data_IF_326776259559
#
_entry.id   IF_326776259559
#
_cell.length_a   1.000
_cell.length_b   1.000
_cell.length_c   1.000
_cell.angle_alpha   90.00
_cell.angle_beta   90.00
_cell.angle_gamma   90.00
#
_symmetry.space_group_name_H-M   'P 1'
#
loop_
_entity.id
_entity.type
_entity.pdbx_description
1 polymer ?
#
# COMPACT_ATOMS: atom_id res chain seq x y z
N UNK A 1 -12.85 20.88 -9.41
CA UNK A 1 -11.93 20.04 -8.58
C UNK A 1 -12.09 19.16 -7.61
N UNK A 2 -12.32 19.69 -6.53
CA UNK A 2 -12.93 19.27 -5.12
C UNK A 2 -14.34 18.37 -5.08
N UNK A 3 -15.28 18.62 -6.02
CA UNK A 3 -16.04 17.85 -6.35
C UNK A 3 -16.43 16.70 -6.67
N UNK A 4 -15.23 16.52 -8.05
CA UNK A 4 -15.37 15.54 -8.69
C UNK A 4 -14.97 14.07 -8.24
N UNK A 5 -13.73 13.96 -7.05
CA UNK A 5 -13.52 13.06 -6.25
C UNK A 5 -14.32 12.67 -5.36
N UNK A 6 -14.78 13.39 -4.35
CA UNK A 6 -15.74 13.38 -3.77
C UNK A 6 -17.03 13.17 -4.18
N UNK A 7 -17.61 13.12 -5.43
CA UNK A 7 -18.53 12.71 -6.51
C UNK A 7 -18.58 11.35 -6.76
N UNK A 8 -17.02 11.27 -7.23
CA UNK A 8 -17.15 9.86 -7.61
C UNK A 8 -16.76 8.67 -6.00
N UNK A 9 -15.74 8.98 -4.76
CA UNK A 9 -16.51 8.43 -3.66
C UNK A 9 -18.08 8.67 -3.14
N UNK A 10 -18.26 9.79 -3.79
CA UNK A 10 -19.74 9.67 -2.91
C UNK A 10 -20.84 8.38 -3.56
N UNK A 11 -20.57 8.42 -5.38
CA UNK A 11 -21.03 7.57 -6.67
C UNK A 11 -20.91 6.40 -6.20
N UNK A 12 -19.17 5.98 -5.70
CA UNK A 12 -18.73 4.80 -5.30
C UNK A 12 -19.59 4.23 -3.57
N UNK A 13 -19.71 4.94 -2.81
CA UNK A 13 -20.15 4.59 -1.82
C UNK A 13 -22.05 4.52 -1.43
N UNK A 14 -22.17 5.11 -2.98
CA UNK A 14 -23.48 5.22 -2.86
C UNK A 14 -24.05 3.59 -4.24
N UNK A 15 -23.27 3.57 -5.37
CA UNK A 15 -23.30 2.06 -5.60
C UNK A 15 -22.95 0.80 -5.04
N UNK A 16 -22.10 0.68 -3.90
CA UNK A 16 -21.98 -0.41 -2.99
C UNK A 16 -23.23 -0.33 -1.71
N UNK A 17 -23.80 0.88 -1.89
CA UNK A 17 -25.03 0.73 -0.55
C UNK A 17 -26.10 0.36 -1.58
N UNK A 18 -26.50 0.78 -2.68
CA UNK A 18 -27.55 0.09 -3.62
C UNK A 18 -26.86 -1.39 -4.04
N UNK A 19 -25.92 -1.51 -3.85
CA UNK A 19 -25.16 -3.56 -3.86
C UNK A 19 -25.74 -4.55 -2.72
N UNK A 20 -25.72 -3.54 -1.54
CA UNK A 20 -25.92 -4.36 -0.25
C UNK A 20 -27.30 -3.69 0.56
N UNK A 21 -28.61 -4.18 0.29
CA UNK A 21 -29.75 -3.84 1.19
C UNK A 21 -29.89 -3.61 2.39
N UNK A 22 -28.63 -4.67 2.97
CA UNK A 22 -28.96 -4.82 4.56
C UNK A 22 -28.13 -3.89 5.30
N UNK A 23 -27.39 -2.96 4.97
CA UNK A 23 -26.61 -1.99 5.76
C UNK A 23 -27.82 -0.96 6.25
N UNK A 24 -27.80 -0.57 8.12
CA UNK A 24 -28.63 0.13 8.02
C UNK A 24 -28.26 1.99 7.56
N UNK A 25 -28.86 2.26 7.00
CA UNK A 25 -29.04 3.90 6.44
C UNK A 25 -28.89 4.98 7.40
N UNK A 26 -28.42 4.81 8.81
CA UNK A 26 -27.75 5.54 9.60
C UNK A 26 -25.95 5.59 9.82
N UNK A 27 -25.66 4.99 9.04
CA UNK A 27 -23.67 5.18 9.08
C UNK A 27 -23.42 6.14 8.15
N UNK A 28 -24.52 6.31 7.37
CA UNK A 28 -23.96 7.41 5.98
C UNK A 28 -23.53 9.19 6.23
N UNK A 29 -24.12 9.54 7.03
CA UNK A 29 -23.89 10.52 7.53
C UNK A 29 -22.57 11.06 8.47
N UNK A 30 -21.53 10.09 8.65
CA UNK A 30 -20.46 10.43 8.55
C UNK A 30 -19.18 10.73 7.76
N UNK A 31 -18.89 10.52 6.79
CA UNK A 31 -18.25 10.68 5.79
C UNK A 31 -18.30 12.30 5.29
N UNK A 32 -18.68 13.11 6.44
CA UNK A 32 -18.40 14.47 6.06
C UNK A 32 -18.17 14.58 7.41
N UNK A 33 -17.32 14.20 8.05
CA UNK A 33 -16.68 14.95 9.51
C UNK A 33 -15.92 15.95 9.20
N UNK A 34 -16.20 17.38 9.18
CA UNK A 34 -15.02 18.95 9.62
C UNK A 34 -14.60 17.79 11.18
N UNK A 35 -13.47 17.03 11.47
CA UNK A 35 -12.57 16.40 11.49
C UNK A 35 -11.57 18.21 11.65
N UNK A 36 -11.64 18.94 12.58
CA UNK A 36 -10.77 19.91 12.42
C UNK A 36 -9.71 19.31 13.55
N UNK A 37 -8.84 18.84 12.12
CA UNK A 37 -7.55 18.39 13.12
C UNK A 37 -6.75 19.63 13.48
N UNK A 38 -6.26 19.34 14.75
CA UNK A 38 -4.56 20.25 14.93
C UNK A 38 -3.89 21.07 13.99
N UNK A 39 -3.88 22.14 13.80
CA UNK A 39 -3.06 22.78 12.84
C UNK A 39 -1.64 22.51 13.43
N UNK A 40 -0.92 21.66 12.61
CA UNK A 40 0.23 21.26 13.19
C UNK A 40 1.51 22.06 12.65
N UNK A 41 1.98 22.57 14.12
CA UNK A 41 2.77 24.02 14.37
C UNK A 41 3.95 23.41 13.92
N UNK A 42 4.58 22.90 13.52
CA UNK A 42 5.82 22.07 13.53
C UNK A 42 6.43 21.15 12.23
N UNK A 43 7.08 21.28 11.61
CA UNK A 43 7.82 20.54 10.54
C UNK A 43 8.31 19.18 11.00
N UNK A 44 6.38 18.10 10.57
CA UNK A 44 6.77 17.05 10.69
C UNK A 44 7.62 15.89 9.77
N UNK A 45 8.75 15.41 9.77
CA UNK A 45 9.36 14.56 9.27
C UNK A 45 8.33 13.49 8.78
N UNK A 46 8.44 12.84 7.58
CA UNK A 46 7.35 11.94 7.04
C UNK A 46 7.18 10.72 7.77
N UNK A 47 8.43 10.28 8.64
CA UNK A 47 8.39 9.39 9.56
C UNK A 47 7.66 9.65 11.00
N UNK A 48 7.36 10.86 11.26
CA UNK A 48 6.82 11.46 12.15
C UNK A 48 5.67 11.27 12.19
N UNK A 49 4.96 11.56 10.98
CA UNK A 49 3.42 11.55 10.59
C UNK A 49 2.49 10.44 10.58
N UNK A 50 3.76 9.31 9.88
CA UNK A 50 3.11 7.97 9.63
C UNK A 50 3.00 7.57 11.01
N UNK A 51 4.52 7.41 12.06
CA UNK A 51 3.91 7.01 13.09
C UNK A 51 2.95 7.67 14.13
N UNK A 52 2.67 8.86 13.77
CA UNK A 52 1.63 9.63 14.95
C UNK A 52 0.34 8.93 14.11
N UNK A 53 0.17 9.23 12.90
CA UNK A 53 -1.36 8.22 12.01
C UNK A 53 -1.72 7.35 12.29
N UNK A 54 -0.51 6.00 12.58
CA UNK A 54 -0.66 5.09 12.98
C UNK A 54 -1.04 4.59 14.58
N UNK A 55 -0.60 5.50 15.45
CA UNK A 55 -0.61 5.68 16.50
C UNK A 55 -2.17 5.97 17.17
N UNK A 56 -2.30 6.91 16.22
CA UNK A 56 -4.16 7.58 16.91
C UNK A 56 -5.23 6.71 16.22
N UNK A 57 -4.91 5.71 14.96
CA UNK A 57 -5.53 4.70 14.60
C UNK A 57 -5.21 3.49 15.55
N UNK A 58 -5.06 3.20 15.71
CA UNK A 58 -4.27 1.85 16.97
C UNK A 58 -4.88 2.08 18.42
N UNK A 59 -5.03 3.30 18.76
CA UNK A 59 -5.92 4.32 20.12
C UNK A 59 -7.37 4.69 19.95
N UNK A 60 -7.79 4.55 18.56
CA UNK A 60 -9.22 4.55 18.44
C UNK A 60 -10.18 2.86 18.36
N UNK A 61 -8.72 2.20 17.80
CA UNK A 61 -9.50 0.48 17.90
C UNK A 61 -9.36 -0.28 19.06
N UNK A 62 -9.12 0.68 20.47
CA UNK A 62 -9.48 -0.31 22.00
C UNK A 62 -10.22 0.14 22.63
N UNK A 63 -11.71 0.01 21.61
CA UNK A 63 -12.74 -0.48 22.12
C UNK A 63 -13.61 -1.83 21.99
N UNK A 64 -13.25 -2.86 22.36
CA UNK A 64 -13.28 -4.25 22.30
C UNK A 64 -14.01 -5.02 21.10
N UNK A 65 -12.49 -5.52 20.60
CA UNK A 65 -12.99 -6.41 19.37
C UNK A 65 -12.13 -8.13 19.72
N UNK A 66 -12.88 -8.94 20.49
CA UNK A 66 -12.74 -10.34 20.82
C UNK A 66 -13.53 -10.47 19.03
N UNK A 67 -12.89 -10.46 17.73
CA UNK A 67 -13.05 -10.80 16.87
C UNK A 67 -12.51 -12.79 16.33
N UNK A 68 -12.95 -13.00 16.92
CA UNK A 68 -12.87 -14.86 16.47
C UNK A 68 -13.80 -14.83 15.56
N UNK A 69 -13.47 -14.42 14.20
CA UNK A 69 -13.85 -14.82 12.86
C UNK A 69 -13.13 -15.66 11.69
N UNK A 70 -13.49 -16.60 11.85
CA UNK A 70 -13.33 -17.43 10.59
C UNK A 70 -12.96 -17.06 9.09
N UNK A 71 -13.29 -15.25 8.76
CA UNK A 71 -13.31 -14.76 7.68
C UNK A 71 -11.94 -14.56 6.89
N UNK A 72 -10.72 -14.76 7.45
CA UNK A 72 -9.05 -13.67 7.90
C UNK A 72 -8.43 -14.91 7.22
N UNK A 73 -9.08 -15.55 6.14
CA UNK A 73 -8.55 -16.59 4.80
C UNK A 73 -6.95 -16.39 4.52
N UNK A 74 -6.57 -15.03 4.03
CA UNK A 74 -5.11 -14.27 3.83
C UNK A 74 -4.44 -13.88 4.30
N UNK A 75 -4.56 -13.16 5.75
CA UNK A 75 -3.52 -12.48 6.23
C UNK A 75 -2.51 -13.78 6.54
N UNK A 76 -0.75 -12.82 6.25
CA UNK A 76 -0.28 -13.72 6.01
C UNK A 76 0.50 -14.05 8.26
N UNK A 77 0.41 -15.43 8.55
CA UNK A 77 0.80 -15.67 9.96
C UNK A 77 2.27 -14.18 10.83
N UNK A 78 1.20 -13.74 11.65
CA UNK A 78 2.11 -12.99 12.37
C UNK A 78 2.31 -11.36 11.91
N UNK A 79 2.68 -10.80 13.46
CA UNK A 79 2.77 -9.72 12.79
C UNK A 79 3.94 -8.81 12.62
N UNK A 80 4.62 -8.15 11.89
CA UNK A 80 5.82 -7.84 11.32
C UNK A 80 6.37 -6.43 12.34
N UNK A 81 7.36 -6.57 12.87
CA UNK A 81 8.00 -5.41 13.51
C UNK A 81 8.05 -4.01 12.52
N UNK A 82 7.80 -2.80 12.63
CA UNK A 82 8.23 -1.82 12.06
C UNK A 82 9.70 -1.34 12.70
N UNK A 83 10.88 -1.34 11.81
CA UNK A 83 12.19 -0.54 12.46
C UNK A 83 11.83 0.55 12.59
N UNK A 84 12.73 0.99 13.87
CA UNK A 84 12.65 2.70 14.41
C UNK A 84 10.89 3.03 14.48
N UNK A 85 10.06 2.04 15.04
CA UNK A 85 8.74 2.54 15.09
C UNK A 85 8.58 1.47 16.09
N UNK A 86 6.76 2.86 17.00
CA UNK A 86 6.15 1.86 17.99
C UNK A 86 5.35 1.35 17.67
N UNK A 87 5.16 0.39 16.65
CA UNK A 87 4.09 -0.44 16.24
C UNK A 87 4.21 -1.92 14.86
N UNK A 88 3.33 -2.62 14.97
CA UNK A 88 3.37 -3.92 14.09
C UNK A 88 2.37 -3.73 12.45
N UNK A 89 2.55 -4.57 11.75
CA UNK A 89 1.81 -4.62 10.92
C UNK A 89 1.34 -6.02 10.54
N UNK A 90 0.14 -6.30 9.96
CA UNK A 90 -0.14 -7.34 9.56
C UNK A 90 -0.11 -7.39 7.70
N UNK A 91 0.39 -8.37 6.96
CA UNK A 91 0.27 -8.57 5.44
C UNK A 91 -0.83 -9.31 4.94
N UNK A 92 -1.17 -8.66 4.17
CA UNK A 92 -2.47 -9.77 3.43
C UNK A 92 -1.72 -10.35 2.35
N UNK A 93 -2.37 -11.67 1.68
CA UNK A 93 -2.28 -12.02 0.75
C UNK A 93 -2.85 -11.52 -0.44
N UNK A 94 -2.62 -11.03 -1.43
CA UNK A 94 -3.34 -10.28 -2.50
C UNK A 94 -2.82 -11.46 -3.90
N UNK A 95 -3.77 -11.65 -5.28
CA UNK A 95 -3.21 -12.30 -6.39
C UNK A 95 -2.35 -11.57 -6.92
N UNK A 96 -1.01 -12.74 -7.46
CA UNK A 96 0.09 -11.93 -8.59
C UNK A 96 0.10 -12.16 -9.55
N UNK A 97 -1.25 -12.14 -10.24
CA UNK A 97 -1.84 -12.01 -11.48
C UNK A 97 -1.19 -10.45 -11.83
N UNK A 98 -0.14 -10.20 -11.61
CA UNK A 98 -0.02 -8.26 -12.10
C UNK A 98 -0.60 -7.46 -11.70
N UNK A 99 -1.77 -7.34 -11.27
CA UNK A 99 -2.65 -6.42 -10.28
C UNK A 99 -1.94 -5.76 -8.91
N UNK A 100 -1.31 -6.74 -8.25
CA UNK A 100 -0.84 -6.42 -6.69
C UNK A 100 -0.64 -4.94 -6.42
N UNK A 101 -0.06 -4.27 -7.25
CA UNK A 101 0.04 -3.18 -6.15
C UNK A 101 -1.51 -2.79 -6.21
N UNK A 102 -2.35 -2.30 -7.64
CA UNK A 102 -3.91 -1.59 -7.08
C UNK A 102 -4.02 -2.61 -6.29
N UNK A 103 -4.27 -3.76 -6.37
CA UNK A 103 -4.96 -4.81 -5.31
C UNK A 103 -4.53 -4.45 -3.55
N UNK A 104 -3.46 -4.21 -3.40
CA UNK A 104 -2.59 -3.84 -2.10
C UNK A 104 -3.35 -2.24 -1.72
N UNK A 105 -3.72 -1.27 -2.69
CA UNK A 105 -4.05 0.02 -2.63
C UNK A 105 -5.42 -0.72 -2.57
N UNK A 106 -6.23 -0.97 -2.93
CA UNK A 106 -7.69 -1.25 -2.85
C UNK A 106 -7.99 -1.81 -1.36
N UNK A 107 -7.21 -3.14 -0.89
CA UNK A 107 -7.55 -3.65 -0.07
C UNK A 107 -7.11 -2.33 1.32
N UNK A 108 -6.28 -1.63 1.11
CA UNK A 108 -5.82 -0.35 2.39
C UNK A 108 -6.73 0.57 2.15
N UNK A 109 -7.96 0.83 0.73
CA UNK A 109 -8.97 1.77 1.03
C UNK A 109 -10.81 1.09 1.35
N UNK A 110 -10.08 -0.26 1.18
CA UNK A 110 -11.45 -1.11 1.89
C UNK A 110 -11.42 -0.58 3.34
N UNK A 111 -10.16 -1.37 3.76
CA UNK A 111 -10.21 -1.54 5.46
C UNK A 111 -10.20 0.28 5.94
N UNK A 112 -9.73 0.81 5.33
CA UNK A 112 -9.91 2.47 5.95
C UNK A 112 -11.27 2.30 5.96
N UNK A 113 -12.31 1.96 4.92
CA UNK A 113 -13.67 2.62 4.72
C UNK A 113 -14.63 1.96 5.39
N UNK A 114 -14.80 0.76 5.57
CA UNK A 114 -15.20 -0.03 5.83
C UNK A 114 -14.87 -1.23 7.08
N UNK A 115 -13.57 -0.78 7.54
CA UNK A 115 -12.78 -1.81 9.04
C UNK A 115 -12.77 -3.24 8.79
N UNK A 116 -13.04 -3.55 7.36
CA UNK A 116 -13.08 -4.93 7.01
C UNK A 116 -12.17 -5.51 6.08
N UNK A 117 -12.05 -6.31 5.76
CA UNK A 117 -11.24 -7.36 4.81
C UNK A 117 -12.02 -7.37 3.51
N UNK A 118 -11.59 -6.97 2.89
CA UNK A 118 -12.23 -7.44 1.42
C UNK A 118 -12.78 -8.73 0.99
N UNK A 119 -13.27 -9.18 0.51
CA UNK A 119 -13.16 -10.53 0.24
C UNK A 119 -12.86 -10.11 -1.48
N UNK A 120 -11.96 -11.06 -2.20
CA UNK A 120 -10.61 -10.43 -3.12
C UNK A 120 -11.36 -10.92 -3.87
N UNK A 121 -12.73 -12.16 -4.50
CA UNK A 121 -13.57 -11.96 -5.18
C UNK A 121 -14.88 -11.37 -5.55
N UNK A 122 -15.10 -9.91 -4.19
CA UNK A 122 -16.15 -9.21 -4.36
C UNK A 122 -15.96 -8.42 -5.94
N UNK A 123 -16.91 -8.45 -6.47
CA UNK A 123 -17.10 -7.71 -7.78
C UNK A 123 -16.76 -6.19 -7.70
N UNK A 124 -17.14 -5.75 -6.62
CA UNK A 124 -16.91 -4.20 -6.35
C UNK A 124 -15.49 -3.85 -5.78
N UNK A 125 -14.78 -5.23 -5.43
CA UNK A 125 -13.67 -4.62 -4.77
C UNK A 125 -12.65 -5.03 -6.21
N UNK A 126 -12.74 -5.98 -6.89
CA UNK A 126 -12.41 -6.44 -8.35
C UNK A 126 -12.79 -4.89 -9.16
N UNK A 127 -13.77 -4.21 -9.20
CA UNK A 127 -13.75 -3.24 -9.84
C UNK A 127 -12.88 -1.93 -9.52
N UNK A 128 -12.92 -2.16 -8.14
CA UNK A 128 -12.01 -0.72 -7.07
C UNK A 128 -10.53 -0.77 -7.69
N UNK A 129 -10.20 -2.39 -8.18
CA UNK A 129 -8.85 -2.62 -8.23
C UNK A 129 -8.80 -1.75 -9.88
N UNK A 130 -9.73 -2.24 -10.85
CA UNK A 130 -9.20 -1.52 -12.06
C UNK A 130 -9.71 -0.30 -12.15
N UNK A 131 -10.79 0.36 -11.35
CA UNK A 131 -10.81 1.94 -11.05
C UNK A 131 -9.57 2.36 -10.73
N UNK A 132 -8.77 2.39 -9.44
CA UNK A 132 -7.25 2.80 -9.10
C UNK A 132 -6.89 2.73 -10.47
N UNK A 133 -5.96 1.67 -11.29
CA UNK A 133 -5.60 1.37 -12.61
C UNK A 133 -5.55 2.89 -13.33
N UNK A 134 -7.16 2.87 -13.66
CA UNK A 134 -7.33 3.78 -14.49
C UNK A 134 -7.01 5.16 -13.81
N UNK A 135 -7.27 5.75 -12.71
CA UNK A 135 -7.00 6.86 -11.81
C UNK A 135 -5.53 7.28 -11.73
N UNK A 136 -4.60 6.49 -11.55
CA UNK A 136 -3.42 6.59 -12.27
C UNK A 136 -2.79 6.69 -13.01
N UNK A 137 -3.53 6.30 -14.31
CA UNK A 137 -2.94 6.39 -15.41
C UNK A 137 -3.43 7.62 -15.90
N UNK A 138 -4.56 8.02 -15.42
CA UNK A 138 -5.60 9.28 -16.25
C UNK A 138 -4.84 10.14 -15.29
N UNK A 139 -4.05 10.28 -13.65
CA UNK A 139 -3.14 10.93 -13.86
C UNK A 139 -1.85 11.56 -14.16
N UNK A 140 -1.46 10.19 -14.80
CA UNK A 140 -0.42 10.38 -15.29
C UNK A 140 -0.27 10.84 -16.39
N UNK A 141 -1.38 11.16 -16.96
CA UNK A 141 -1.89 11.85 -18.98
C UNK A 141 -2.14 13.14 -18.37
N UNK A 142 -3.17 13.58 -16.93
CA UNK A 142 -3.53 14.73 -16.66
C UNK A 142 -2.42 16.38 -16.98
N UNK A 143 -2.86 16.81 -18.49
CA UNK A 143 -2.32 17.61 -18.69
C UNK A 143 -2.44 19.54 -17.95
N UNK A 144 -3.68 19.31 -16.76
CA UNK A 144 -3.75 20.10 -15.76
C UNK A 144 -3.03 19.76 -14.26
N UNK A 145 -2.23 19.05 -14.10
CA UNK A 145 -1.18 18.19 -13.40
C UNK A 145 0.30 18.56 -13.75
N UNK A 146 0.70 19.90 -13.67
CA UNK A 146 1.52 19.98 -14.19
C UNK A 146 3.07 19.05 -13.23
N UNK A 147 2.95 19.46 -12.01
CA UNK A 147 3.86 18.50 -10.36
C UNK A 147 3.15 17.62 -9.97
N UNK A 148 3.83 16.58 -9.66
CA UNK A 148 3.62 15.84 -8.75
C UNK A 148 4.27 15.71 -7.77
N UNK A 149 3.85 15.48 -6.51
CA UNK A 149 4.55 15.29 -5.38
C UNK A 149 5.01 13.82 -4.40
N UNK A 150 6.33 13.99 -4.48
CA UNK A 150 7.45 12.45 -4.18
C UNK A 150 7.13 12.09 -2.83
N UNK A 151 7.87 13.10 -1.63
CA UNK A 151 8.04 13.48 -0.50
C UNK A 151 7.98 14.55 0.41
N UNK A 152 7.29 14.69 1.40
CA UNK A 152 7.31 16.20 1.93
C UNK A 152 6.86 17.46 0.85
N UNK A 153 8.42 18.10 0.83
CA UNK A 153 8.54 19.39 -0.31
C UNK A 153 9.12 19.14 -1.69
N UNK A 154 8.96 17.24 -2.06
CA UNK A 154 10.14 16.67 -2.97
C UNK A 154 8.96 16.90 -4.29
N UNK A 155 9.28 17.88 -5.51
CA UNK A 155 8.06 17.14 -6.73
C UNK A 155 9.17 17.24 -7.48
N UNK A 156 8.26 16.59 -8.18
CA UNK A 156 8.68 15.97 -9.71
C UNK A 156 7.45 16.38 -10.98
N UNK A 157 8.02 17.40 -11.95
CA UNK A 157 7.04 17.57 -13.37
C UNK A 157 6.43 15.98 -13.80
N UNK A 158 5.00 16.00 -13.77
CA UNK A 158 4.42 15.09 -14.34
C UNK A 158 4.92 14.24 -15.44
N UNK A 159 5.61 15.10 -16.75
CA UNK A 159 6.04 14.36 -17.75
C UNK A 159 7.22 13.73 -17.59
N UNK A 160 7.70 14.48 -16.93
CA UNK A 160 9.48 13.57 -16.13
C UNK A 160 8.94 12.26 -16.13
N UNK A 161 8.22 12.20 -14.93
CA UNK A 161 8.15 10.95 -14.46
C UNK A 161 7.68 9.88 -15.47
N UNK A 162 6.49 10.56 -16.36
CA UNK A 162 6.40 9.55 -17.23
C UNK A 162 7.40 9.03 -18.30
N UNK A 163 8.25 10.30 -18.59
CA UNK A 163 9.68 9.77 -19.96
C UNK A 163 10.60 8.97 -18.97
N UNK A 164 10.54 8.90 -17.77
CA UNK A 164 11.11 8.26 -17.34
C UNK A 164 10.90 6.62 -17.01
N UNK A 165 9.35 6.81 -16.63
CA UNK A 165 9.16 5.23 -16.59
C UNK A 165 9.18 4.65 -18.01
N UNK A 166 8.46 5.32 -19.12
CA UNK A 166 8.63 4.90 -20.38
C UNK A 166 9.94 4.43 -21.25
N UNK A 167 11.11 5.36 -20.62
CA UNK A 167 12.31 4.87 -21.10
C UNK A 167 12.95 3.35 -20.26
N UNK A 168 12.43 3.35 -18.62
CA UNK A 168 13.06 2.03 -18.27
C UNK A 168 12.21 1.06 -19.31
N UNK A 169 11.35 1.09 -19.69
CA UNK A 169 10.56 0.12 -20.73
C UNK A 169 10.98 -0.21 -21.80
N UNK A 170 11.73 1.01 -22.61
CA UNK A 170 12.04 1.75 -23.44
C UNK A 170 11.27 1.21 -24.59
N UNK A 171 10.27 2.44 -24.50
CA UNK A 171 8.69 2.79 -25.29
C UNK A 171 8.31 4.53 -25.31
N UNK A 172 7.21 5.24 -25.58
CA UNK A 172 6.92 6.16 -25.38
C UNK A 172 6.09 6.42 -24.35
N UNK A 173 5.84 7.44 -24.16
CA UNK A 173 4.92 7.95 -22.94
C UNK A 173 3.65 7.39 -23.12
N UNK A 174 3.56 7.73 -24.03
CA UNK A 174 1.79 7.03 -24.54
C UNK A 174 1.10 5.90 -24.67
N UNK A 175 2.61 4.91 -25.37
CA UNK A 175 2.37 3.73 -25.19
C UNK A 175 2.59 3.26 -23.60
N UNK A 176 3.54 3.38 -23.24
CA UNK A 176 3.49 3.03 -21.77
C UNK A 176 2.01 3.26 -21.00
N UNK A 177 1.63 4.86 -20.84
CA UNK A 177 0.32 4.87 -20.59
C UNK A 177 -1.11 3.76 -21.29
N UNK A 178 -0.81 3.39 -22.11
CA UNK A 178 -1.85 2.88 -22.92
C UNK A 178 -1.76 0.82 -22.41
N UNK A 179 -0.38 0.65 -22.39
CA UNK A 179 -0.11 -0.36 -21.65
C UNK A 179 -0.64 -0.63 -20.47
N UNK A 180 -0.39 0.78 -19.41
CA UNK A 180 -0.62 0.42 -18.04
C UNK A 180 -2.58 0.40 -17.80
N UNK A 181 -2.95 0.83 -18.56
CA UNK A 181 -4.57 0.50 -18.33
C UNK A 181 -4.39 -0.67 -18.71
N UNK A 182 -4.19 -1.64 -19.38
CA UNK A 182 -4.12 -2.97 -19.38
C UNK A 182 -4.40 -4.05 -18.47
N UNK A 183 -5.48 -4.66 -17.90
CA UNK A 183 -5.21 -5.70 -17.03
C UNK A 183 -4.29 -6.23 -16.94
N UNK A 184 -3.61 -6.63 -15.10
CA UNK A 184 -2.08 -7.70 -15.10
C UNK A 184 -1.07 -6.97 -15.52
N UNK A 185 -1.14 -5.84 -15.98
CA UNK A 185 0.65 -4.96 -16.37
C UNK A 185 0.51 -4.25 -14.90
N UNK A 186 2.27 -4.90 -14.60
CA UNK A 186 2.76 -4.56 -13.16
C UNK A 186 1.99 -3.22 -12.85
N UNK A 187 2.49 -2.80 -12.43
CA UNK A 187 2.36 -0.91 -11.80
C UNK A 187 3.55 -0.79 -10.68
N UNK A 188 4.48 0.14 -10.44
CA UNK A 188 5.50 0.55 -9.64
C UNK A 188 5.53 1.96 -9.48
N UNK A 189 6.52 2.44 -8.85
CA UNK A 189 6.57 3.64 -8.03
C UNK A 189 5.90 4.87 -9.00
N UNK A 190 5.75 4.91 -10.77
CA UNK A 190 5.22 5.71 -10.79
C UNK A 190 3.51 5.86 -10.88
N UNK A 191 2.80 4.57 -10.48
CA UNK A 191 1.32 4.47 -10.19
C UNK A 191 1.14 4.75 -8.95
N UNK A 192 2.16 4.72 -8.00
CA UNK A 192 1.88 4.64 -6.33
C UNK A 192 2.31 6.36 -6.27
N UNK A 193 2.94 7.12 -7.13
CA UNK A 193 3.19 8.81 -6.67
C UNK A 193 1.86 9.52 -7.78
N UNK A 194 1.26 8.48 -8.42
CA UNK A 194 0.15 9.54 -9.40
C UNK A 194 -1.22 8.90 -8.50
N UNK A 195 -1.37 7.74 -7.41
CA UNK A 195 -2.32 7.35 -6.75
C UNK A 195 -2.10 8.24 -5.39
N UNK A 196 -1.20 8.21 -5.13
CA UNK A 196 -1.07 9.19 -3.62
C UNK A 196 -1.70 10.82 -4.07
N UNK A 197 -1.48 11.18 -5.25
CA UNK A 197 -1.26 12.53 -6.06
C UNK A 197 -3.39 12.61 -6.35
N UNK A 198 -3.84 11.52 -6.57
CA UNK A 198 -4.98 11.80 -6.84
C UNK A 198 -5.76 11.36 -5.61
N UNK A 199 -5.70 10.55 -4.97
CA UNK A 199 -6.17 10.14 -3.73
C UNK A 199 -6.19 11.14 -2.37
N UNK A 200 -4.99 11.82 -2.95
CA UNK A 200 -4.35 13.28 -1.82
C UNK A 200 -4.38 12.07 -0.73
N UNK A 201 -3.63 11.58 -0.49
CA UNK A 201 -3.44 10.66 0.64
C UNK A 201 -1.65 9.91 0.57
N UNK A 202 -1.42 9.86 1.80
CA UNK A 202 0.16 9.19 2.05
C UNK A 202 0.20 7.54 1.42
N UNK A 203 1.21 7.36 0.87
CA UNK A 203 1.29 5.69 0.59
C UNK A 203 2.39 5.63 1.52
N UNK A 204 2.54 4.61 1.79
CA UNK A 204 4.32 4.38 2.84
C UNK A 204 4.47 2.95 2.32
N UNK A 205 5.63 2.80 1.38
CA UNK A 205 6.25 1.38 0.64
C UNK A 205 7.10 0.78 2.17
N UNK A 206 7.03 0.13 2.74
CA UNK A 206 7.90 -1.28 3.06
C UNK A 206 8.82 -1.99 2.44
N UNK A 207 9.96 -2.15 2.70
CA UNK A 207 10.66 -4.08 2.34
C UNK A 207 11.10 -4.57 3.61
N UNK A 208 10.88 -6.11 3.55
CA UNK A 208 11.05 -6.55 4.52
C UNK A 208 13.00 -6.19 4.60
N UNK A 209 13.46 -6.06 6.02
CA UNK A 209 14.49 -5.91 6.33
C UNK A 209 15.47 -7.65 6.89
N UNK A 210 15.94 -8.20 6.27
CA UNK A 210 16.78 -9.09 6.77
C UNK A 210 18.74 -8.66 7.21
N UNK A 211 18.89 -8.61 8.47
CA UNK A 211 20.18 -8.25 8.46
C UNK A 211 21.21 -9.53 8.15
N UNK A 212 20.98 -10.33 8.02
CA UNK A 212 21.75 -11.94 7.89
C UNK A 212 22.17 -11.44 6.27
N UNK A 213 21.99 -10.60 5.43
CA UNK A 213 22.21 -10.40 3.97
C UNK A 213 23.45 -9.27 3.99
N UNK A 214 24.16 -8.83 5.06
CA UNK A 214 24.96 -7.32 5.07
C UNK A 214 26.90 -8.59 5.11
N UNK A 215 26.51 -9.64 5.14
CA UNK A 215 27.92 -10.07 5.59
C UNK A 215 28.61 -10.85 3.81
N UNK A 216 29.02 -9.66 3.04
CA UNK A 216 29.39 -9.94 1.68
C UNK A 216 30.55 -8.91 1.63
N UNK A 217 31.60 -8.92 0.76
CA UNK A 217 32.53 -7.86 0.92
C UNK A 217 32.70 -7.44 -0.62
N UNK A 218 32.81 -5.83 -0.53
CA UNK A 218 32.85 -5.08 -1.75
C UNK A 218 33.42 -5.78 -2.91
N UNK A 219 32.82 -5.84 -4.23
CA UNK A 219 33.26 -4.69 -5.58
C UNK A 219 32.33 -4.93 -6.97
N UNK A 220 32.20 -3.81 -7.31
CA UNK A 220 31.87 -4.58 -8.75
C UNK A 220 30.66 -3.54 -9.30
N UNK A 221 30.08 -2.28 -9.83
CA UNK A 221 29.28 -2.07 -10.76
C UNK A 221 28.14 -3.33 -11.43
N UNK A 222 26.70 -3.32 -11.26
CA UNK A 222 25.73 -3.24 -11.68
C UNK A 222 24.51 -3.42 -11.02
N UNK A 223 23.83 -3.05 -11.84
CA UNK A 223 21.92 -3.88 -10.95
C UNK A 223 21.79 -5.23 -11.20
N UNK A 224 20.60 -5.67 -10.52
CA UNK A 224 20.48 -7.22 -10.25
C UNK A 224 21.37 -7.81 -9.53
N UNK A 225 21.04 -7.95 -7.72
CA UNK A 225 20.81 -9.35 -7.25
C UNK A 225 20.31 -9.51 -5.97
N UNK A 226 18.55 -9.60 -5.82
CA UNK A 226 18.09 -9.61 -4.92
C UNK A 226 17.24 -10.94 -4.61
N UNK A 227 17.57 -11.46 -4.05
CA UNK A 227 17.11 -13.33 -3.87
C UNK A 227 15.99 -13.11 -2.91
N UNK A 228 14.99 -13.84 -3.29
CA UNK A 228 13.81 -14.01 -2.33
C UNK A 228 13.73 -14.78 -1.18
N UNK A 229 13.34 -13.46 -0.31
CA UNK A 229 12.61 -13.93 1.65
C UNK A 229 11.51 -14.38 1.34
N UNK A 230 11.42 -15.95 1.73
CA UNK A 230 10.35 -16.70 1.78
C UNK A 230 9.67 -16.53 3.25
N UNK A 231 8.73 -15.57 3.30
CA UNK A 231 7.75 -14.95 3.78
C UNK A 231 6.75 -15.96 4.76
N UNK A 232 6.71 -17.58 4.09
CA UNK A 232 6.35 -18.89 4.37
C UNK A 232 7.07 -19.13 5.69
N UNK A 233 8.30 -18.93 5.73
CA UNK A 233 9.53 -19.82 7.32
C UNK A 233 8.72 -18.79 8.59
N UNK A 234 7.38 -17.99 8.57
CA UNK A 234 7.77 -17.56 9.96
C UNK A 234 7.03 -18.61 11.16
N UNK A 235 6.73 -19.83 10.73
CA UNK A 235 6.37 -21.06 11.45
C UNK A 235 7.70 -21.50 12.40
N UNK A 236 7.01 -21.72 13.63
CA UNK A 236 7.68 -22.36 14.76
C UNK A 236 9.58 -22.40 15.05
N UNK A 237 9.85 -21.52 16.20
CA UNK A 237 10.76 -21.95 17.06
C UNK A 237 10.67 -21.93 18.57
N UNK A 238 9.29 -23.06 18.84
CA UNK A 238 9.10 -23.21 20.70
C UNK A 238 10.62 -24.51 20.70
N UNK A 239 11.35 -23.56 21.71
CA UNK A 239 12.52 -24.30 22.50
C UNK A 239 13.74 -23.63 22.59
N UNK A 240 13.89 -23.07 24.35
CA UNK A 240 15.38 -22.56 24.65
C UNK A 240 16.28 -22.31 24.47
N UNK A 241 16.47 -21.33 23.82
CA UNK A 241 17.78 -20.88 23.68
C UNK A 241 18.30 -19.57 23.65
N UNK A 242 19.18 -19.21 24.19
CA UNK A 242 19.40 -17.53 24.47
C UNK A 242 20.78 -17.19 23.63
N UNK A 243 19.93 -16.32 22.55
CA UNK A 243 20.91 -15.96 21.28
C UNK A 243 20.01 -14.82 20.97
N UNK A 244 19.51 -13.77 21.14
CA UNK A 244 18.93 -12.47 20.44
C UNK A 244 18.44 -12.89 18.51
N UNK A 245 17.56 -13.65 18.52
CA UNK A 245 16.87 -13.96 16.81
C UNK A 245 16.74 -12.61 15.94
N UNK A 246 17.66 -12.87 14.76
CA UNK A 246 17.38 -12.04 13.38
C UNK A 246 15.84 -11.72 13.33
N UNK A 247 15.10 -10.96 14.00
CA UNK A 247 13.82 -11.10 13.97
C UNK A 247 13.55 -9.72 12.44
N UNK A 248 12.95 -10.62 11.72
CA UNK A 248 12.73 -10.13 10.60
C UNK A 248 11.72 -8.84 10.45
N UNK A 249 12.64 -7.53 10.27
CA UNK A 249 11.41 -6.32 10.39
C UNK A 249 11.15 -5.59 9.36
N UNK A 250 10.22 -4.91 9.35
CA UNK A 250 9.69 -4.01 8.27
C UNK A 250 10.66 -2.79 8.49
N UNK A 251 11.23 -2.13 7.45
CA UNK A 251 11.87 -1.21 6.68
C UNK A 251 11.03 -0.35 5.82
N UNK A 252 10.64 1.21 6.13
CA UNK A 252 10.46 2.49 5.16
C UNK A 252 11.24 2.34 4.29
N UNK A 253 11.10 2.42 2.96
CA UNK A 253 11.42 2.77 1.80
C UNK A 253 11.47 4.14 1.18
N UNK A 254 9.85 4.47 1.17
CA UNK A 254 9.30 5.54 0.84
C UNK A 254 8.05 6.02 1.32
N UNK A 255 7.71 7.27 1.41
CA UNK A 255 6.61 7.90 1.71
C UNK A 255 6.40 8.64 1.28
N UNK A 256 5.26 8.23 0.24
CA UNK A 256 4.93 9.22 -1.10
C UNK A 256 3.86 9.97 -0.71
N UNK A 257 3.64 10.94 -1.10
CA UNK A 257 2.64 12.16 -0.88
C UNK A 257 3.13 13.16 0.14
N UNK A 258 2.03 14.31 0.30
CA UNK A 258 2.47 15.27 1.43
C UNK A 258 2.10 14.68 2.73
N UNK A 259 2.84 14.47 3.48
CA UNK A 259 2.55 14.67 4.84
C UNK A 259 2.14 15.74 5.55
N UNK A 260 2.09 17.13 5.13
CA UNK A 260 1.52 18.73 5.66
C UNK A 260 0.11 18.66 5.13
N UNK A 261 -1.07 18.93 5.21
CA UNK A 261 -2.45 19.05 4.86
C UNK A 261 -3.34 17.87 4.55
N UNK A 262 -2.41 16.47 4.85
CA UNK A 262 -3.44 15.11 4.53
C UNK A 262 -4.87 14.88 5.53
N UNK A 263 -5.85 14.85 5.67
CA UNK A 263 -7.09 14.66 6.41
C UNK A 263 -6.84 12.83 6.13
N UNK A 264 -6.37 12.22 5.73
CA UNK A 264 -7.06 10.68 5.75
C UNK A 264 -5.29 10.05 6.02
N UNK A 265 -5.76 8.97 6.95
CA UNK A 265 -4.60 7.98 7.77
C UNK A 265 -3.80 7.77 5.94
N UNK A 266 -2.40 7.35 6.71
CA UNK A 266 -1.74 6.41 5.30
C UNK A 266 -2.09 5.72 4.88
N UNK A 267 -1.61 5.31 3.66
CA UNK A 267 -2.44 3.82 2.95
C UNK A 267 -0.64 2.84 3.13
N UNK A 268 -0.42 1.57 3.57
CA UNK A 268 0.76 1.09 3.59
C UNK A 268 0.93 0.00 3.36
N UNK A 269 2.12 -0.09 2.13
CA UNK A 269 1.92 -1.58 1.21
C UNK A 269 3.64 -1.56 1.21
N UNK A 270 3.54 -3.13 1.88
CA UNK A 270 4.77 -4.13 1.12
C UNK A 270 5.43 -4.28 -0.09
N UNK A 271 6.38 -4.08 -0.39
CA UNK A 271 7.53 -4.95 -1.63
C UNK A 271 8.14 -5.79 -1.23
N UNK A 272 7.63 -6.58 -2.13
CA UNK A 272 8.66 -7.98 -1.34
C UNK A 272 8.76 -8.79 -2.86
N UNK A 273 9.69 -9.51 -2.94
CA UNK A 273 9.96 -10.86 -3.97
C UNK A 273 8.82 -11.58 -3.95
N UNK A 274 8.04 -12.21 -4.97
CA UNK A 274 7.13 -13.25 -5.50
C UNK A 274 7.65 -14.52 -4.89
N UNK A 275 8.87 -15.03 -4.87
CA UNK A 275 9.28 -16.07 -3.93
C UNK A 275 8.53 -16.58 -2.77
N UNK A 276 8.53 -14.95 -1.73
CA UNK A 276 7.56 -15.08 -0.75
C UNK A 276 6.13 -15.62 -1.04
N UNK A 277 5.37 -15.17 -1.63
CA UNK A 277 3.97 -15.31 -1.90
C UNK A 277 3.84 -16.93 -2.94
N UNK A 278 3.96 -17.97 -2.06
CA UNK A 278 4.44 -19.09 -3.03
C UNK A 278 2.95 -19.52 -3.60
N UNK A 279 2.15 -18.91 -4.40
CA UNK A 279 0.96 -19.87 -4.50
C UNK A 279 0.43 -18.94 -6.14
N UNK A 280 1.20 -18.04 -7.02
CA UNK A 280 0.97 -17.88 -8.43
C UNK A 280 1.81 -18.36 -9.44
N UNK A 281 1.13 -19.33 -10.30
CA UNK A 281 1.29 -19.46 -12.06
C UNK A 281 2.16 -18.90 -12.71
N UNK A 282 3.36 -18.86 -13.20
CA UNK A 282 3.99 -18.06 -13.30
C UNK A 282 3.90 -18.01 -15.38
N UNK A 283 4.51 -17.01 -15.80
CA UNK A 283 4.64 -17.05 -17.48
C UNK A 283 5.98 -17.23 -18.02
N UNK A 284 7.11 -16.49 -17.81
CA UNK A 284 8.38 -17.07 -18.49
C UNK A 284 9.76 -17.06 -16.93
N UNK A 285 10.53 -18.32 -17.09
CA UNK A 285 11.74 -18.34 -17.13
C UNK A 285 12.17 -17.88 -15.18
N UNK A 286 11.80 -18.42 -14.10
CA UNK A 286 12.70 -18.58 -13.12
C UNK A 286 12.94 -17.37 -12.21
N UNK A 287 12.67 -16.48 -12.54
CA UNK A 287 12.94 -14.74 -11.67
C UNK A 287 12.26 -14.68 -11.02
N UNK A 288 12.35 -14.11 -9.49
CA UNK A 288 12.08 -13.77 -8.10
C UNK A 288 10.84 -12.39 -9.48
N UNK A 289 9.49 -12.72 -9.73
CA UNK A 289 8.96 -11.47 -9.90
C UNK A 289 8.43 -10.49 -8.45
N UNK A 290 8.62 -9.45 -8.80
CA UNK A 290 8.46 -8.20 -7.60
C UNK A 290 6.55 -8.36 -7.16
N UNK A 291 6.64 -8.52 -5.91
CA UNK A 291 5.06 -8.79 -5.64
C UNK A 291 4.42 -7.28 -4.72
N UNK A 292 3.51 -6.57 -4.47
CA UNK A 292 3.25 -5.86 -3.18
C UNK A 292 1.81 -6.41 -2.93
N UNK A 293 1.76 -6.49 -1.24
CA UNK A 293 0.95 -6.65 -0.11
C UNK A 293 0.48 -5.36 0.58
N UNK A 294 -0.74 -5.25 0.65
CA UNK A 294 -1.11 -4.59 1.75
C UNK A 294 -0.39 -4.88 3.15
N UNK A 295 -0.91 -3.63 3.88
CA UNK A 295 -0.47 -3.81 5.20
C UNK A 295 -1.40 -2.84 6.06
N UNK A 296 -1.56 -4.23 7.31
CA UNK A 296 -2.92 -3.37 7.79
C UNK A 296 -2.12 -3.28 9.47
N UNK A 297 -2.07 -2.11 10.35
CA UNK A 297 -1.61 -1.51 11.80
C UNK A 297 -2.03 -2.49 13.03
N UNK A 298 -1.55 -3.23 13.89
CA UNK A 298 -1.60 -4.10 14.69
C UNK A 298 -0.90 -3.55 16.04
N UNK A 299 -1.57 -3.76 16.85
CA UNK A 299 -1.22 -3.25 18.61
C UNK A 299 -0.11 -4.00 18.48
N UNK A 300 1.07 -3.52 19.12
CA UNK A 300 1.94 -4.09 19.87
C UNK A 300 1.66 -4.76 20.57
N UNK A 301 1.07 -5.89 21.22
CA UNK A 301 1.41 -6.79 22.39
C UNK A 301 2.12 -6.25 23.41
N UNK A 302 2.85 -5.72 24.42
CA UNK A 302 4.15 -5.90 25.24
C UNK A 302 3.40 -6.93 26.20
#
# INVERSE_FOLDING_TARGET
MRSLVAILTFLFVQRCAALQPHLPSQSLRLLVGNALMPQMSHPCTSREYVADAVLRRLSRGSRDDLISDESVNNLLPGCLEVRDMPYRMHAREVPGDGACLFASVAACLWWSAFETHADLNDPAFLDMIGSLRQLAVDTLQDTNVSTLVLEGDEVLPRSSLVNLAAADYNTTPAAYCERMRLPNTWGGGPEIVALSHALRRVIVVYEVHDPSLRSGNSQGSSAHCMHPVCLGQLSSSDGTAQNAPNQTALKVIACLGFPQNVAEEPLHILFTSSAACSTGLRPHAGQTADHFLPLFPAVSRK
#
